data_IF_108707047661
#
_entry.id   IF_108707047661
#
_cell.length_a   1.000
_cell.length_b   1.000
_cell.length_c   1.000
_cell.angle_alpha   90.00
_cell.angle_beta   90.00
_cell.angle_gamma   90.00
#
_symmetry.space_group_name_H-M   'P 1'
#
loop_
_entity.id
_entity.type
_entity.pdbx_description
1 polymer ?
#
# COMPACT_ATOMS: atom_id res chain seq x y z
N UNK A 1 -27.56 -3.93 -12.25
CA UNK A 1 -28.56 -4.52 -11.05
C UNK A 1 -27.40 -5.14 -9.94
N UNK A 2 -27.80 -5.38 -8.57
CA UNK A 2 -26.97 -5.80 -7.73
C UNK A 2 -27.21 -7.45 -7.60
N UNK A 3 -26.42 -8.27 -7.80
CA UNK A 3 -27.04 -9.96 -7.31
C UNK A 3 -25.88 -10.67 -6.28
N UNK A 4 -26.58 -11.73 -6.32
CA UNK A 4 -26.05 -12.89 -5.07
C UNK A 4 -25.37 -11.71 -3.82
N UNK A 5 -24.02 -11.91 -3.15
CA UNK A 5 -23.47 -11.55 -1.92
C UNK A 5 -23.60 -10.09 -1.93
N UNK A 6 -23.28 -9.52 -3.19
CA UNK A 6 -23.59 -8.06 -2.80
C UNK A 6 -24.82 -7.14 -3.21
N UNK A 7 -26.38 -8.27 -3.53
CA UNK A 7 -27.46 -7.63 -2.89
C UNK A 7 -27.76 -7.87 -1.59
N UNK A 8 -27.56 -9.34 -1.25
CA UNK A 8 -27.66 -9.59 0.12
C UNK A 8 -27.11 -8.77 1.12
N UNK A 9 -25.79 -8.36 0.86
CA UNK A 9 -24.92 -7.39 1.92
C UNK A 9 -25.80 -6.05 1.54
N UNK A 10 -26.75 -5.73 0.63
CA UNK A 10 -27.00 -4.64 0.05
C UNK A 10 -28.53 -4.06 1.01
N UNK A 11 -29.17 -5.18 1.27
CA UNK A 11 -30.70 -5.37 1.65
C UNK A 11 -30.56 -5.42 3.25
N UNK A 12 -29.24 -5.84 3.79
CA UNK A 12 -28.88 -5.73 5.68
C UNK A 12 -28.53 -4.74 5.54
N UNK A 13 -27.79 -3.67 5.04
CA UNK A 13 -27.23 -2.42 5.32
C UNK A 13 -28.01 -1.52 4.36
N UNK A 14 -29.25 -1.08 3.97
CA UNK A 14 -29.73 -0.13 3.25
C UNK A 14 -30.20 0.88 4.17
N UNK A 15 -30.80 0.43 5.30
CA UNK A 15 -31.61 1.53 6.35
C UNK A 15 -29.91 2.44 7.13
N UNK A 16 -29.16 1.59 6.87
CA UNK A 16 -27.85 2.32 7.28
C UNK A 16 -27.64 3.85 6.57
N UNK A 17 -27.89 3.62 4.82
CA UNK A 17 -27.35 4.47 3.96
C UNK A 17 -28.03 5.95 4.29
N UNK A 18 -27.99 7.04 4.77
CA UNK A 18 -28.10 8.53 4.90
C UNK A 18 -28.47 9.29 3.45
N UNK A 19 -27.57 8.87 2.64
CA UNK A 19 -27.18 9.50 1.59
C UNK A 19 -26.01 8.40 0.56
N UNK A 20 -26.46 8.77 -0.64
CA UNK A 20 -25.75 8.26 -1.69
C UNK A 20 -23.83 8.16 -1.24
N UNK A 21 -23.25 8.84 -0.54
CA UNK A 21 -21.50 8.95 0.05
C UNK A 21 -21.67 7.96 0.71
N UNK A 22 -22.26 7.52 2.10
CA UNK A 22 -22.80 6.37 2.87
C UNK A 22 -22.47 5.57 2.16
N UNK A 23 -23.34 5.37 1.30
CA UNK A 23 -23.42 3.99 0.57
C UNK A 23 -22.42 3.40 -0.11
N UNK A 24 -22.04 4.51 -0.80
CA UNK A 24 -20.53 4.24 -1.20
C UNK A 24 -19.32 3.52 -0.77
N UNK A 25 -19.08 4.36 0.64
CA UNK A 25 -17.94 4.31 1.40
C UNK A 25 -18.32 2.84 2.03
N UNK A 26 -19.37 2.65 2.32
CA UNK A 26 -19.66 1.22 2.71
C UNK A 26 -19.64 -0.24 1.79
N UNK A 27 -20.26 0.49 0.78
CA UNK A 27 -19.83 -0.38 -0.30
C UNK A 27 -18.28 -1.01 -0.42
N UNK A 28 -17.61 0.23 -0.80
CA UNK A 28 -16.28 0.50 -0.71
C UNK A 28 -15.59 -0.44 0.21
N UNK A 29 -15.86 -0.52 1.27
CA UNK A 29 -15.31 -0.84 3.19
C UNK A 29 -15.65 -2.28 2.64
N UNK A 30 -16.97 -2.95 2.45
CA UNK A 30 -17.38 -4.29 2.48
C UNK A 30 -16.83 -4.92 1.19
N UNK A 31 -16.64 -4.33 0.20
CA UNK A 31 -15.89 -5.12 -1.52
C UNK A 31 -14.64 -4.36 -1.66
N UNK A 32 -14.59 -3.31 -1.67
CA UNK A 32 -12.79 -2.85 -1.52
C UNK A 32 -12.16 -3.29 -0.40
N UNK A 33 -10.94 -4.12 -0.32
CA UNK A 33 -10.30 -4.40 0.36
C UNK A 33 -9.12 -3.46 0.99
N UNK A 34 -9.83 -2.11 0.87
CA UNK A 34 -8.73 -0.81 0.75
C UNK A 34 -7.74 -0.77 1.88
N UNK A 35 -8.15 -1.61 2.91
CA UNK A 35 -7.51 -0.92 4.41
C UNK A 35 -6.18 -2.22 4.61
N UNK A 36 -6.89 -3.52 3.98
CA UNK A 36 -5.81 -4.58 4.09
C UNK A 36 -5.20 -4.21 3.03
N UNK A 37 -5.24 -3.98 1.59
CA UNK A 37 -4.77 -3.28 0.84
C UNK A 37 -3.09 -2.03 1.37
N UNK A 38 -3.87 -1.43 1.93
CA UNK A 38 -3.28 -0.29 2.76
C UNK A 38 -2.32 -0.94 3.59
N UNK A 39 -2.69 -1.23 4.32
CA UNK A 39 -1.68 -2.15 5.27
C UNK A 39 -0.71 -2.99 5.13
N UNK A 40 -1.00 -3.60 4.12
CA UNK A 40 0.34 -4.73 3.21
C UNK A 40 0.95 -3.96 2.69
N UNK A 41 0.69 -2.61 2.04
CA UNK A 41 1.36 -1.67 1.52
C UNK A 41 2.07 -1.24 2.86
N UNK A 42 1.70 -0.42 4.25
CA UNK A 42 2.72 -0.35 4.75
C UNK A 42 3.49 -1.03 5.30
N UNK A 43 3.39 -2.33 5.42
CA UNK A 43 4.14 -3.65 5.71
C UNK A 43 4.88 -3.60 4.58
N UNK A 44 5.14 -3.85 3.38
CA UNK A 44 6.04 -4.06 2.39
C UNK A 44 6.94 -2.60 2.36
N UNK A 45 6.42 -1.24 2.46
CA UNK A 45 7.54 -0.77 2.50
C UNK A 45 8.55 -0.56 3.97
N UNK A 46 7.71 -0.62 4.75
CA UNK A 46 8.77 -1.05 5.73
C UNK A 46 10.10 -1.65 5.75
N UNK A 47 10.40 -3.05 5.28
CA UNK A 47 10.92 -3.72 4.88
C UNK A 47 11.48 -3.27 3.65
N UNK A 48 11.60 -3.09 2.76
CA UNK A 48 11.92 -2.54 1.16
C UNK A 48 13.24 -2.01 1.16
N UNK A 49 13.88 -3.00 0.79
CA UNK A 49 15.07 -2.43 0.66
C UNK A 49 15.56 -2.65 -0.82
N UNK A 50 16.62 -1.99 -1.89
CA UNK A 50 17.04 -2.07 -2.69
C UNK A 50 17.15 -3.94 -3.10
N UNK A 51 17.56 -4.49 -3.83
CA UNK A 51 17.84 -5.90 -4.14
C UNK A 51 18.92 -6.00 -4.80
N UNK A 52 20.08 -6.77 -4.62
CA UNK A 52 21.22 -7.21 -5.58
C UNK A 52 20.81 -7.68 -6.67
N UNK A 53 20.96 -7.07 -8.17
CA UNK A 53 20.44 -6.86 -8.92
C UNK A 53 19.54 -6.00 -9.78
N UNK A 54 18.96 -5.06 -8.72
CA UNK A 54 17.69 -4.34 -9.37
C UNK A 54 18.27 -3.41 -8.97
N UNK A 55 17.69 -2.76 -10.43
CA UNK A 55 18.03 -1.47 -10.76
C UNK A 55 17.39 -0.63 -9.91
N UNK A 56 18.64 1.06 -9.82
CA UNK A 56 17.69 1.78 -9.08
C UNK A 56 16.12 2.72 -9.34
N UNK A 57 16.37 3.24 -10.21
CA UNK A 57 14.71 3.37 -11.18
C UNK A 57 13.89 2.33 -11.04
N UNK A 58 13.97 0.66 -10.91
CA UNK A 58 12.48 -0.26 -10.51
C UNK A 58 12.46 0.14 -8.92
N UNK A 59 13.86 -0.04 -8.22
CA UNK A 59 13.35 0.40 -6.85
C UNK A 59 12.68 1.64 -6.48
N UNK A 60 13.12 2.60 -6.57
CA UNK A 60 11.93 3.77 -6.45
C UNK A 60 11.24 4.10 -7.05
N UNK A 61 10.82 3.22 -7.93
CA UNK A 61 9.17 3.37 -8.52
C UNK A 61 8.28 2.65 -7.85
N UNK A 62 8.81 1.49 -7.65
CA UNK A 62 8.20 0.67 -6.28
C UNK A 62 7.84 0.93 -5.04
N UNK A 63 8.80 1.78 -3.93
CA UNK A 63 8.69 2.92 -3.11
C UNK A 63 7.68 3.61 -3.20
N UNK A 64 7.97 4.65 -4.75
CA UNK A 64 6.53 5.34 -4.51
C UNK A 64 5.54 5.11 -4.79
N UNK A 65 5.37 3.72 -5.41
CA UNK A 65 4.09 2.62 -5.38
C UNK A 65 3.21 2.41 -4.22
N UNK A 66 3.89 1.61 -3.35
CA UNK A 66 3.80 1.57 -2.22
C UNK A 66 3.62 3.06 -1.21
N UNK A 67 4.62 3.84 -1.12
CA UNK A 67 3.66 5.01 -0.94
C UNK A 67 2.91 5.47 -0.99
N UNK A 68 2.28 5.47 -2.43
CA UNK A 68 1.18 5.97 -2.95
C UNK A 68 0.05 4.76 -2.41
N UNK A 69 -0.21 3.95 -1.90
CA UNK A 69 -1.02 2.88 -1.27
C UNK A 69 -1.01 2.86 -0.28
N UNK A 70 0.11 3.06 0.77
CA UNK A 70 0.03 2.88 2.18
C UNK A 70 -0.45 4.52 2.81
N UNK A 71 -0.18 5.73 2.27
CA UNK A 71 -0.88 7.05 2.42
C UNK A 71 -0.87 7.59 1.59
N UNK A 72 -2.06 8.26 0.55
CA UNK A 72 -1.81 8.73 0.04
C UNK A 72 -1.45 10.41 0.14
N UNK A 73 -1.28 10.56 1.11
CA UNK A 73 -0.97 11.83 1.63
C UNK A 73 0.14 11.89 2.22
N UNK A 74 1.47 10.79 1.92
CA UNK A 74 2.30 10.89 2.77
C UNK A 74 3.34 12.54 2.06
N UNK A 75 4.19 12.92 2.83
CA UNK A 75 4.67 13.96 2.55
C UNK A 75 6.23 13.69 1.65
N UNK A 76 7.31 14.43 1.07
CA UNK A 76 8.19 13.58 -0.08
C UNK A 76 9.16 13.68 1.23
N UNK A 77 9.04 14.36 2.55
CA UNK A 77 10.51 13.89 3.22
C UNK A 77 9.79 12.49 3.40
N UNK A 78 9.13 12.16 3.89
CA UNK A 78 8.75 10.66 4.31
C UNK A 78 9.02 9.77 3.26
N UNK A 79 8.86 9.90 1.93
CA UNK A 79 9.02 9.43 0.95
C UNK A 79 10.62 9.06 0.95
N UNK A 80 11.14 9.97 0.45
CA UNK A 80 12.59 10.15 0.99
C UNK A 80 13.65 9.00 2.06
N UNK A 81 13.00 9.73 2.96
CA UNK A 81 13.38 8.65 4.49
C UNK A 81 13.07 7.35 3.90
N UNK A 82 11.99 6.36 3.39
CA UNK A 82 11.99 5.32 2.97
C UNK A 82 12.98 4.64 1.60
N UNK A 83 12.82 5.66 0.62
CA UNK A 83 13.99 5.58 -0.01
C UNK A 83 15.44 5.58 0.33
N UNK A 84 16.51 6.24 0.94
CA UNK A 84 17.34 6.68 1.95
C UNK A 84 17.73 5.44 2.92
N UNK A 85 16.37 4.43 4.18
CA UNK A 85 16.44 3.69 4.34
C UNK A 85 16.74 2.43 3.84
N UNK A 86 16.19 2.21 2.48
CA UNK A 86 16.41 0.95 1.62
C UNK A 86 17.47 1.40 0.89
N UNK A 87 18.09 2.20 1.06
CA UNK A 87 19.43 1.76 0.13
C UNK A 87 20.51 1.65 1.19
N UNK A 88 20.63 2.45 2.30
CA UNK A 88 21.50 2.10 3.16
C UNK A 88 21.15 1.13 3.20
N UNK A 89 20.69 0.06 3.86
CA UNK A 89 20.39 -1.60 3.97
C UNK A 89 21.03 -2.24 2.93
N UNK A 90 20.90 -1.83 1.37
CA UNK A 90 21.63 -2.57 0.34
C UNK A 90 22.90 -2.70 0.33
N UNK A 91 23.19 -1.51 1.33
CA UNK A 91 24.73 -0.57 1.01
C UNK A 91 25.90 -2.06 1.84
N UNK A 92 25.14 -1.83 3.09
CA UNK A 92 25.39 -2.90 4.43
C UNK A 92 25.34 -4.04 4.03
N UNK A 93 24.51 -5.11 2.96
CA UNK A 93 24.44 -6.04 2.61
C UNK A 93 25.47 -6.37 1.56
N UNK A 94 25.89 -5.31 0.56
CA UNK A 94 26.75 -5.61 -0.71
C UNK A 94 28.19 -5.67 0.06
N UNK A 95 28.50 -4.81 1.32
CA UNK A 95 29.78 -4.81 1.82
C UNK A 95 30.14 -5.97 2.75
N UNK A 96 29.13 -6.96 3.57
CA UNK A 96 29.17 -8.31 4.01
C UNK A 96 29.40 -8.93 2.99
N UNK A 97 28.49 -9.06 1.90
CA UNK A 97 28.47 -10.34 0.47
C UNK A 97 30.17 -10.28 -0.03
N UNK A 98 30.87 -8.57 0.05
CA UNK A 98 32.25 -8.85 -0.41
C UNK A 98 33.43 -8.77 0.00
N UNK A 99 32.94 -9.19 1.31
CA UNK A 99 34.29 -9.44 2.62
C UNK A 99 34.54 -11.21 3.11
N UNK A 100 33.93 -11.98 1.88
CA UNK A 100 34.82 -13.36 1.75
C UNK A 100 35.61 -13.31 0.31
#
# INVERSE_FOLDING_TARGET
YLAGTARQWFDNNEDTFTNFTTFKNSLSNAFCRTEDLRRQAERLLLTRTQQIGETSESYIQDVLSLCRKANPAMSEDEKVAHLMKGIAEYLYQTQESSGL
#
